data_IF_818679826574
#
_entry.id   IF_818679826574
#
_cell.length_a   1.000
_cell.length_b   1.000
_cell.length_c   1.000
_cell.angle_alpha   90.00
_cell.angle_beta   90.00
_cell.angle_gamma   90.00
#
_symmetry.space_group_name_H-M   'P 1'
#
loop_
_entity.id
_entity.type
_entity.pdbx_description
1 polymer ?
#
# COMPACT_ATOMS: atom_id res chain seq x y z
N UNK A 1 -7.07 -56.14 11.53
CA UNK A 1 -6.75 -55.29 12.23
C UNK A 1 -6.75 -54.21 11.59
N UNK A 2 -7.83 -52.98 12.51
CA UNK A 2 -6.79 -51.32 12.69
C UNK A 2 -6.42 -51.41 11.60
N UNK A 3 -6.96 -50.18 10.51
CA UNK A 3 -7.52 -48.39 10.96
C UNK A 3 -6.49 -47.62 11.41
N UNK A 4 -6.17 -46.30 11.24
CA UNK A 4 -7.50 -45.70 10.22
C UNK A 4 -6.59 -44.71 11.01
N UNK A 5 -6.34 -43.32 9.42
CA UNK A 5 -6.08 -41.94 9.96
C UNK A 5 -7.28 -41.39 8.77
N UNK A 6 -8.18 -41.14 9.32
CA UNK A 6 -9.25 -40.10 9.26
C UNK A 6 -8.68 -38.97 8.95
N UNK A 7 -9.12 -38.62 6.81
CA UNK A 7 -8.90 -37.51 6.38
C UNK A 7 -9.67 -36.05 6.95
N UNK A 8 -9.50 -35.57 7.89
CA UNK A 8 -10.05 -34.53 8.52
C UNK A 8 -10.56 -33.72 7.34
N UNK A 9 -11.53 -33.52 6.83
CA UNK A 9 -12.21 -32.79 5.74
C UNK A 9 -11.61 -31.45 5.63
N UNK A 10 -10.89 -31.10 4.40
CA UNK A 10 -10.23 -29.67 3.86
C UNK A 10 -11.85 -29.44 4.09
N UNK A 11 -11.87 -27.92 4.68
CA UNK A 11 -13.27 -26.98 4.96
C UNK A 11 -13.84 -26.60 3.53
N UNK A 12 -15.18 -27.11 2.86
CA UNK A 12 -15.53 -27.24 1.98
C UNK A 12 -15.16 -25.41 1.39
N UNK A 13 -14.41 -25.47 0.09
CA UNK A 13 -13.52 -24.25 -0.17
C UNK A 13 -15.13 -23.49 -0.21
N UNK A 14 -14.81 -22.28 0.48
CA UNK A 14 -15.82 -20.98 0.40
C UNK A 14 -15.42 -20.71 -1.01
N UNK A 15 -16.77 -20.17 -1.50
CA UNK A 15 -17.30 -20.06 -3.22
C UNK A 15 -16.32 -18.53 -2.90
N UNK A 16 -15.27 -18.69 -4.07
CA UNK A 16 -14.46 -17.40 -4.75
C UNK A 16 -15.50 -16.11 -5.15
N UNK A 17 -15.00 -14.81 -4.43
CA UNK A 17 -16.20 -14.19 -4.63
C UNK A 17 -15.84 -13.52 -5.80
N UNK A 18 -16.07 -13.93 -6.91
CA UNK A 18 -15.55 -13.56 -8.47
C UNK A 18 -16.50 -14.66 -9.31
N UNK A 19 -17.71 -14.72 -9.46
CA UNK A 19 -18.62 -15.78 -10.07
C UNK A 19 -18.07 -14.48 -11.48
N UNK A 20 -17.42 -15.18 -12.69
CA UNK A 20 -17.05 -14.36 -13.81
C UNK A 20 -18.09 -14.60 -14.95
N UNK A 21 -19.48 -13.41 -14.91
CA UNK A 21 -20.59 -14.02 -15.97
C UNK A 21 -20.07 -13.24 -16.98
N UNK A 22 -20.44 -14.18 -18.51
CA UNK A 22 -19.60 -13.87 -19.22
C UNK A 22 -20.47 -13.43 -20.11
N UNK A 23 -20.37 -12.35 -21.01
CA UNK A 23 -21.12 -11.21 -21.43
C UNK A 23 -22.04 -11.46 -22.40
N UNK A 24 -22.34 -13.05 -22.71
CA UNK A 24 -23.56 -13.69 -23.57
C UNK A 24 -24.75 -13.90 -23.13
N UNK A 25 -24.70 -14.06 -21.17
CA UNK A 25 -26.12 -14.37 -20.75
C UNK A 25 -26.36 -13.02 -19.55
N UNK A 26 -26.69 -11.94 -19.51
CA UNK A 26 -27.10 -11.20 -18.45
C UNK A 26 -28.93 -11.03 -19.14
N UNK A 27 -29.78 -11.69 -19.27
CA UNK A 27 -31.04 -11.79 -18.92
C UNK A 27 -31.35 -11.34 -17.99
N UNK A 28 -31.75 -9.97 -18.39
CA UNK A 28 -32.02 -8.72 -16.71
C UNK A 28 -31.00 -7.88 -16.72
N UNK A 29 -30.12 -7.87 -17.48
CA UNK A 29 -29.09 -6.27 -17.24
C UNK A 29 -29.88 -5.37 -17.75
N UNK A 30 -29.71 -4.57 -16.88
CA UNK A 30 -29.60 -2.63 -17.74
C UNK A 30 -28.41 -2.48 -18.51
N UNK A 31 -28.46 -2.78 -19.48
CA UNK A 31 -27.24 -2.29 -20.63
C UNK A 31 -27.07 -0.74 -20.80
N UNK A 32 -26.19 -0.01 -20.84
CA UNK A 32 -26.02 1.60 -21.06
C UNK A 32 -26.57 2.04 -22.45
N UNK A 33 -26.39 0.76 -23.27
CA UNK A 33 -26.33 1.22 -24.70
C UNK A 33 -27.74 1.52 -25.38
N UNK A 34 -28.99 0.80 -24.55
CA UNK A 34 -30.22 0.30 -24.26
C UNK A 34 -31.45 1.24 -23.91
N UNK A 35 -30.36 2.49 -23.11
CA UNK A 35 -30.91 3.69 -22.58
C UNK A 35 -30.13 4.83 -24.21
N UNK A 36 -29.62 4.45 -24.17
CA UNK A 36 -28.86 5.61 -25.59
C UNK A 36 -27.44 5.63 -25.62
N UNK A 37 -26.73 5.53 -24.34
CA UNK A 37 -25.42 5.54 -24.56
C UNK A 37 -24.52 5.22 -25.57
N UNK A 38 -23.86 6.07 -26.20
CA UNK A 38 -22.93 5.92 -27.58
C UNK A 38 -21.87 5.04 -26.99
N UNK A 39 -21.05 5.56 -26.10
CA UNK A 39 -19.70 5.04 -25.75
C UNK A 39 -18.75 5.34 -26.86
N UNK A 40 -18.88 6.46 -27.48
CA UNK A 40 -17.56 6.93 -28.84
C UNK A 40 -16.99 8.14 -28.60
N UNK A 41 -16.76 8.56 -27.08
CA UNK A 41 -15.43 9.46 -26.65
C UNK A 41 -16.16 10.74 -26.86
N UNK A 42 -17.21 10.87 -27.52
CA UNK A 42 -17.76 12.41 -28.39
C UNK A 42 -18.87 12.90 -27.67
N UNK A 43 -20.27 12.26 -27.64
CA UNK A 43 -21.38 12.62 -26.92
C UNK A 43 -21.24 12.41 -25.51
N UNK A 44 -22.22 13.23 -25.39
CA UNK A 44 -22.27 13.24 -23.36
C UNK A 44 -23.42 12.37 -23.31
N UNK A 45 -23.02 10.97 -22.82
CA UNK A 45 -23.40 9.67 -22.49
C UNK A 45 -24.32 10.16 -21.26
N UNK A 46 -23.94 10.69 -20.13
CA UNK A 46 -24.55 11.09 -18.60
C UNK A 46 -25.82 11.02 -18.59
N UNK A 47 -26.80 11.91 -19.63
CA UNK A 47 -28.81 11.31 -19.53
C UNK A 47 -28.54 10.08 -19.50
N UNK A 48 -28.03 9.37 -20.52
CA UNK A 48 -28.83 7.72 -20.86
C UNK A 48 -27.91 7.06 -19.47
N UNK A 49 -26.35 7.08 -19.35
CA UNK A 49 -26.13 6.27 -18.32
C UNK A 49 -26.53 6.61 -16.91
N UNK A 50 -27.31 8.05 -16.29
CA UNK A 50 -27.81 8.36 -15.34
C UNK A 50 -29.64 7.25 -15.12
N UNK A 51 -30.16 7.40 -16.52
CA UNK A 51 -31.20 6.37 -16.15
C UNK A 51 -30.99 5.09 -16.51
N UNK A 52 -30.21 4.75 -16.95
CA UNK A 52 -29.72 3.18 -16.66
C UNK A 52 -29.38 2.92 -15.24
N UNK A 53 -28.17 3.57 -14.35
CA UNK A 53 -28.38 3.65 -13.17
C UNK A 53 -29.72 3.38 -12.18
N UNK A 54 -30.41 4.60 -12.73
CA UNK A 54 -32.02 4.59 -11.88
C UNK A 54 -32.55 3.30 -12.21
N UNK A 55 -32.86 2.60 -12.99
CA UNK A 55 -33.42 1.38 -13.30
C UNK A 55 -32.66 0.38 -12.93
N UNK A 56 -31.53 0.27 -13.09
CA UNK A 56 -30.86 -0.94 -12.35
C UNK A 56 -31.15 -0.95 -10.73
N UNK A 57 -30.89 0.48 -9.99
CA UNK A 57 -31.31 0.33 -8.42
C UNK A 57 -32.74 0.29 -8.23
N UNK A 58 -33.64 0.63 -9.06
CA UNK A 58 -35.16 0.64 -8.94
C UNK A 58 -35.52 -1.08 -8.99
N UNK A 59 -34.43 -1.41 -10.02
CA UNK A 59 -34.65 -3.41 -9.50
C UNK A 59 -34.07 -4.40 -9.54
N UNK A 60 -32.45 -3.67 -8.59
CA UNK A 60 -31.85 -4.57 -8.09
C UNK A 60 -30.82 -5.28 -9.51
N UNK A 61 -31.39 -4.72 -10.93
CA UNK A 61 -30.34 -5.65 -11.93
C UNK A 61 -28.73 -5.33 -11.57
N UNK A 62 -28.07 -5.83 -12.63
CA UNK A 62 -26.44 -5.40 -13.21
C UNK A 62 -27.05 -4.37 -14.02
N UNK A 63 -26.13 -3.31 -13.52
CA UNK A 63 -25.93 -2.11 -14.74
C UNK A 63 -24.49 -2.44 -15.57
N UNK A 64 -25.26 -2.93 -17.02
CA UNK A 64 -24.28 -3.57 -17.76
C UNK A 64 -23.39 -2.02 -18.52
N UNK A 65 -22.12 -2.00 -18.75
CA UNK A 65 -21.27 -1.27 -19.85
C UNK A 65 -20.61 -1.90 -20.62
N UNK A 66 -21.08 -2.09 -22.19
CA UNK A 66 -19.86 -2.67 -23.31
C UNK A 66 -18.78 -1.77 -23.30
N UNK A 67 -18.04 -2.25 -24.18
CA UNK A 67 -16.89 -1.68 -24.41
C UNK A 67 -17.18 -0.37 -25.21
N UNK A 68 -16.22 0.64 -25.12
CA UNK A 68 -16.79 2.31 -25.08
C UNK A 68 -15.90 3.26 -24.30
N UNK A 69 -15.94 4.05 -24.79
CA UNK A 69 -15.46 5.53 -24.05
C UNK A 69 -16.45 6.51 -23.85
N UNK A 70 -17.10 6.13 -22.31
CA UNK A 70 -18.15 6.77 -22.11
C UNK A 70 -18.02 8.38 -21.28
N UNK A 71 -18.27 9.38 -22.38
CA UNK A 71 -17.99 10.68 -21.74
C UNK A 71 -18.74 11.21 -21.07
N UNK A 72 -18.64 11.90 -20.17
CA UNK A 72 -20.04 12.40 -19.32
C UNK A 72 -19.84 14.19 -18.75
N UNK A 73 -20.18 14.70 -19.13
CA UNK A 73 -20.38 16.34 -18.62
C UNK A 73 -21.47 16.58 -16.92
N UNK A 74 -22.18 15.63 -17.01
CA UNK A 74 -22.58 15.79 -15.68
C UNK A 74 -22.24 14.39 -14.40
N UNK A 75 -22.07 14.90 -13.62
CA UNK A 75 -21.27 13.74 -12.58
C UNK A 75 -22.72 12.88 -12.67
N UNK A 76 -22.35 11.43 -12.62
CA UNK A 76 -23.56 10.04 -12.13
C UNK A 76 -23.47 9.96 -10.83
N UNK A 77 -24.78 9.99 -10.55
CA UNK A 77 -24.93 9.95 -9.08
C UNK A 77 -25.34 8.34 -8.53
N UNK A 78 -24.82 8.07 -7.87
CA UNK A 78 -25.00 6.10 -7.20
C UNK A 78 -26.15 6.46 -6.44
N UNK A 79 -27.00 6.46 -5.96
CA UNK A 79 -27.93 6.83 -4.35
C UNK A 79 -28.62 5.47 -4.19
N UNK A 80 -28.16 4.34 -4.35
CA UNK A 80 -28.32 3.32 -3.56
C UNK A 80 -27.59 1.81 -3.78
N UNK A 81 -27.73 1.27 -3.01
CA UNK A 81 -26.39 -0.25 -3.76
C UNK A 81 -26.57 -0.89 -4.92
N UNK A 82 -25.65 -0.77 -5.53
CA UNK A 82 -25.57 -1.19 -7.14
C UNK A 82 -24.57 -1.90 -7.80
N UNK A 83 -24.70 -3.04 -8.51
CA UNK A 83 -23.90 -3.88 -9.24
C UNK A 83 -23.60 -3.17 -10.40
N UNK A 84 -22.53 -2.77 -10.84
CA UNK A 84 -22.10 -2.14 -11.95
C UNK A 84 -20.45 -2.78 -12.85
N UNK A 85 -20.51 -3.57 -13.65
CA UNK A 85 -19.91 -4.17 -14.66
C UNK A 85 -19.83 -3.66 -15.71
N UNK A 86 -18.06 -3.66 -16.42
CA UNK A 86 -17.97 -3.25 -17.71
C UNK A 86 -17.54 -4.31 -17.90
N UNK A 87 -17.44 -4.52 -19.77
CA UNK A 87 -16.87 -5.54 -20.74
C UNK A 87 -15.44 -5.82 -20.29
N UNK A 88 -14.02 -4.94 -20.11
CA UNK A 88 -13.30 -4.42 -19.49
C UNK A 88 -12.94 -3.44 -19.12
N UNK A 89 -11.70 -3.41 -17.60
CA UNK A 89 -11.15 -1.92 -17.55
C UNK A 89 -10.43 -1.28 -18.61
N UNK A 90 -9.78 -1.79 -19.41
CA UNK A 90 -9.10 -1.52 -20.94
C UNK A 90 -10.05 -1.22 -22.07
N UNK A 91 -11.13 -0.97 -21.95
CA UNK A 91 -12.22 -0.91 -22.92
C UNK A 91 -13.13 -0.23 -22.49
N UNK A 92 -13.66 -0.44 -21.32
CA UNK A 92 -14.91 0.49 -21.15
C UNK A 92 -14.15 1.32 -19.95
N UNK A 93 -14.34 2.53 -20.33
CA UNK A 93 -13.71 3.62 -19.93
C UNK A 93 -14.75 5.09 -19.77
N UNK A 94 -14.81 4.96 -18.25
CA UNK A 94 -16.15 6.41 -17.82
C UNK A 94 -15.17 7.66 -17.38
N UNK A 95 -15.52 8.76 -18.24
CA UNK A 95 -14.30 10.05 -18.41
C UNK A 95 -15.27 11.29 -18.10
N UNK A 96 -14.64 12.16 -17.20
CA UNK A 96 -14.96 13.37 -17.86
C UNK A 96 -13.81 14.44 -17.55
N UNK A 97 -14.46 15.51 -18.08
CA UNK A 97 -12.92 17.16 -18.43
C UNK A 97 -13.80 18.18 -17.65
N UNK A 98 -14.54 17.99 -17.13
CA UNK A 98 -15.29 19.17 -16.33
C UNK A 98 -16.18 18.91 -14.85
N UNK A 99 -16.31 17.73 -14.49
CA UNK A 99 -17.04 17.18 -13.72
C UNK A 99 -16.37 15.91 -12.75
N UNK A 100 -16.65 16.05 -11.33
CA UNK A 100 -16.51 13.87 -10.78
C UNK A 100 -17.73 13.63 -11.40
N UNK A 101 -16.52 12.21 -12.10
CA UNK A 101 -17.30 11.31 -13.12
C UNK A 101 -18.16 10.06 -12.79
N UNK A 102 -18.27 9.86 -11.12
CA UNK A 102 -18.61 8.92 -10.68
C UNK A 102 -19.17 9.21 -8.62
N UNK A 103 -20.21 9.85 -8.24
CA UNK A 103 -21.14 10.37 -6.61
C UNK A 103 -21.28 8.82 -6.44
N UNK A 104 -20.74 8.24 -5.21
CA UNK A 104 -21.02 7.03 -4.68
C UNK A 104 -21.87 7.57 -3.05
N UNK A 105 -23.00 7.45 -2.87
CA UNK A 105 -23.76 7.90 -1.67
C UNK A 105 -24.28 7.16 -0.79
N UNK A 106 -23.95 5.30 -0.84
CA UNK A 106 -24.79 4.67 -0.44
C UNK A 106 -23.73 3.74 -0.02
N UNK A 107 -24.19 2.15 0.56
CA UNK A 107 -23.61 1.02 0.70
C UNK A 107 -23.79 0.10 0.34
N UNK A 108 -22.94 -1.14 0.01
CA UNK A 108 -23.56 -1.94 -0.50
C UNK A 108 -23.09 -2.02 -2.49
N UNK A 109 -21.94 -1.37 -2.95
CA UNK A 109 -21.46 -1.41 -3.72
C UNK A 109 -20.98 -2.31 -4.40
N UNK A 110 -21.03 -2.69 -5.86
CA UNK A 110 -20.38 -3.89 -6.20
C UNK A 110 -19.44 -3.13 -7.97
N UNK A 111 -18.70 -2.60 -7.29
CA UNK A 111 -18.13 -2.44 -9.24
C UNK A 111 -16.81 -3.02 -9.34
N UNK A 112 -17.02 -3.72 -10.97
CA UNK A 112 -16.50 -4.26 -11.52
C UNK A 112 -15.57 -4.19 -13.25
N UNK A 113 -14.49 -4.43 -13.55
CA UNK A 113 -14.27 -3.98 -14.78
C UNK A 113 -13.95 -3.00 -15.27
N UNK A 114 -14.09 -1.75 -15.00
CA UNK A 114 -14.44 -0.40 -14.79
C UNK A 114 -13.15 0.54 -14.86
N UNK A 115 -13.07 1.20 -15.89
CA UNK A 115 -11.97 2.73 -16.22
C UNK A 115 -12.60 3.71 -15.62
N UNK A 116 -12.29 4.37 -14.45
CA UNK A 116 -13.13 5.49 -13.65
C UNK A 116 -12.21 6.61 -13.99
N UNK A 117 -12.43 7.62 -15.34
CA UNK A 117 -11.32 8.57 -15.50
C UNK A 117 -11.60 10.29 -15.45
N UNK A 118 -11.18 10.88 -14.28
CA UNK A 118 -11.07 11.96 -14.45
C UNK A 118 -9.52 12.77 -15.40
N UNK A 119 -10.17 13.14 -16.51
CA UNK A 119 -9.76 14.40 -17.04
C UNK A 119 -8.61 15.64 -16.60
N UNK A 120 -7.76 16.08 -16.96
CA UNK A 120 -7.09 17.09 -16.60
C UNK A 120 -7.75 18.77 -16.18
N UNK A 121 -9.19 18.77 -16.81
CA UNK A 121 -10.28 19.51 -15.84
C UNK A 121 -10.98 19.13 -15.30
N UNK A 122 -11.45 17.83 -15.23
CA UNK A 122 -12.54 17.54 -14.48
C UNK A 122 -11.99 17.08 -13.07
N UNK A 123 -13.34 16.65 -12.17
CA UNK A 123 -13.09 16.31 -10.67
C UNK A 123 -12.45 15.19 -10.06
N UNK A 124 -12.51 14.69 -9.25
CA UNK A 124 -13.12 12.85 -8.99
C UNK A 124 -13.20 12.08 -9.76
N UNK A 125 -12.56 10.86 -9.65
CA UNK A 125 -13.04 9.78 -10.90
C UNK A 125 -13.93 8.78 -10.06
N UNK A 126 -13.97 8.95 -8.52
CA UNK A 126 -15.17 8.40 -7.65
C UNK A 126 -14.84 9.68 -6.24
N UNK A 127 -15.92 10.20 -5.89
CA UNK A 127 -16.25 10.89 -4.95
C UNK A 127 -17.26 10.30 -3.82
N UNK A 128 -17.10 10.25 -2.67
CA UNK A 128 -17.86 9.78 -1.54
C UNK A 128 -18.45 11.35 -1.00
N UNK A 129 -19.38 11.61 -0.92
CA UNK A 129 -19.49 12.99 -0.25
C UNK A 129 -19.84 13.18 1.51
N UNK A 130 -19.62 13.84 2.19
CA UNK A 130 -19.90 13.77 3.37
C UNK A 130 -21.45 13.21 3.94
N UNK A 131 -21.33 12.33 4.96
CA UNK A 131 -22.45 12.08 5.53
C UNK A 131 -22.74 10.43 5.32
N UNK A 132 -21.82 9.96 4.38
CA UNK A 132 -22.38 8.42 3.60
C UNK A 132 -21.35 7.49 4.31
N UNK A 133 -21.46 6.51 4.05
CA UNK A 133 -21.04 5.22 4.60
C UNK A 133 -20.53 4.78 3.36
N UNK A 134 -19.92 3.66 3.14
CA UNK A 134 -19.73 2.95 1.95
C UNK A 134 -19.12 0.81 2.53
N UNK A 135 -19.71 1.02 3.48
CA UNK A 135 -19.57 -0.59 3.80
C UNK A 135 -20.12 -1.88 2.98
N UNK A 136 -19.83 -2.80 3.36
CA UNK A 136 -19.92 -4.23 2.80
C UNK A 136 -19.72 -3.71 0.54
N UNK A 137 -18.92 -2.44 0.77
CA UNK A 137 -19.03 -2.45 -0.62
C UNK A 137 -17.13 -3.32 -1.70
N UNK A 138 -17.09 -3.56 -2.69
CA UNK A 138 -16.48 -3.68 -3.49
C UNK A 138 -16.24 -3.68 -4.74
N UNK A 139 -14.90 -3.49 -5.15
CA UNK A 139 -14.25 -3.08 -6.43
C UNK A 139 -13.07 -3.87 -6.99
N UNK A 140 -13.42 -4.78 -8.33
CA UNK A 140 -12.62 -5.80 -8.46
C UNK A 140 -12.14 -5.33 -9.87
N UNK A 141 -11.27 -5.43 -10.31
CA UNK A 141 -10.46 -5.52 -11.64
C UNK A 141 -10.84 -3.80 -12.45
N UNK A 142 -11.15 -2.96 -11.13
CA UNK A 142 -10.96 -1.32 -11.44
C UNK A 142 -10.15 -0.62 -11.36
N UNK A 143 -10.30 0.05 -12.62
CA UNK A 143 -8.87 1.65 -13.13
C UNK A 143 -9.22 2.71 -12.06
N UNK A 144 -8.61 3.08 -11.54
CA UNK A 144 -9.35 4.61 -11.13
C UNK A 144 -8.02 5.46 -11.40
N UNK A 145 -8.39 7.01 -12.16
CA UNK A 145 -7.37 7.68 -12.94
C UNK A 145 -7.58 9.04 -12.33
N UNK A 146 -6.50 10.07 -12.10
CA UNK A 146 -7.01 11.31 -12.04
C UNK A 146 -6.02 11.61 -13.07
N UNK A 147 -6.31 12.69 -13.74
CA UNK A 147 -5.11 13.32 -14.79
C UNK A 147 -5.33 15.22 -14.32
N UNK A 148 -6.31 15.78 -13.25
CA UNK A 148 -6.27 16.57 -12.55
C UNK A 148 -5.68 16.67 -11.04
N UNK A 149 -4.27 17.49 -11.25
CA UNK A 149 -3.34 17.34 -10.44
C UNK A 149 -3.91 18.01 -8.80
N UNK A 150 -5.19 18.50 -8.68
CA UNK A 150 -5.54 19.39 -7.37
C UNK A 150 -6.85 18.12 -6.92
N UNK A 151 -7.44 16.64 -8.03
CA UNK A 151 -7.96 15.73 -7.74
C UNK A 151 -7.98 14.56 -7.21
N UNK A 152 -7.90 13.56 -6.32
CA UNK A 152 -7.74 12.46 -5.93
C UNK A 152 -8.58 11.48 -6.92
N UNK A 153 -7.94 10.15 -7.52
CA UNK A 153 -8.82 9.37 -8.58
C UNK A 153 -9.76 8.74 -7.75
N UNK A 154 -9.85 8.96 -6.22
CA UNK A 154 -10.45 8.43 -5.10
C UNK A 154 -10.62 9.54 -3.97
N UNK A 155 -12.07 9.63 -3.45
CA UNK A 155 -12.02 10.40 -2.90
C UNK A 155 -13.31 10.42 -1.73
N UNK A 156 -12.92 10.15 -0.88
CA UNK A 156 -14.09 9.98 0.72
C UNK A 156 -13.82 11.91 1.43
N UNK A 157 -14.30 12.43 1.81
CA UNK A 157 -14.30 13.13 3.63
C UNK A 157 -15.89 13.08 4.05
N UNK A 158 -15.81 12.90 5.22
CA UNK A 158 -16.69 12.99 6.32
C UNK A 158 -17.13 14.58 6.90
N UNK A 159 -16.26 15.51 6.31
CA UNK A 159 -16.22 16.40 7.49
C UNK A 159 -17.40 17.42 7.00
N UNK A 160 -17.99 17.84 8.05
CA UNK A 160 -19.14 18.41 8.42
C UNK A 160 -20.49 17.71 8.61
N UNK A 161 -20.15 16.35 8.24
CA UNK A 161 -21.47 15.43 8.60
C UNK A 161 -21.57 15.25 10.09
N UNK A 162 -23.46 15.16 9.86
CA UNK A 162 -23.95 14.91 11.46
C UNK A 162 -24.61 13.36 10.70
N UNK A 163 -23.28 12.44 11.07
CA UNK A 163 -23.84 10.91 11.05
C UNK A 163 -21.91 10.55 10.82
N UNK A 164 -21.50 9.10 12.00
CA UNK A 164 -20.41 8.65 11.12
C UNK A 164 -20.93 7.96 10.40
N UNK A 165 -20.32 7.22 8.89
CA UNK A 165 -20.66 6.62 8.29
C UNK A 165 -19.16 5.46 8.58
N UNK A 166 -19.59 4.36 8.37
CA UNK A 166 -18.53 2.75 8.16
C UNK A 166 -17.68 2.88 7.01
N UNK A 167 -16.39 3.37 6.61
CA UNK A 167 -16.02 2.75 5.36
C UNK A 167 -15.34 1.75 5.50
N UNK A 168 -16.05 0.74 5.18
CA UNK A 168 -15.53 -0.63 4.94
C UNK A 168 -15.73 -1.29 3.63
N UNK A 169 -14.34 -1.35 2.98
CA UNK A 169 -14.31 -2.19 1.50
C UNK A 169 -13.23 -2.87 0.55
N UNK A 170 -13.50 -3.66 -0.03
CA UNK A 170 -12.66 -4.39 -0.69
C UNK A 170 -11.99 -3.64 -1.75
N UNK A 171 -10.84 -3.98 -2.53
CA UNK A 171 -9.92 -3.24 -3.22
C UNK A 171 -9.69 -4.73 -3.75
N UNK A 172 -9.68 -5.21 -4.78
CA UNK A 172 -9.17 -6.83 -5.54
C UNK A 172 -8.50 -6.46 -7.12
N UNK A 173 -7.60 -6.55 -7.48
CA UNK A 173 -6.38 -6.37 -8.63
C UNK A 173 -6.66 -4.67 -9.10
N UNK A 174 -7.16 -4.16 -8.46
CA UNK A 174 -7.53 -2.56 -8.60
C UNK A 174 -6.52 -1.82 -8.92
N UNK A 175 -6.48 -0.92 -9.92
CA UNK A 175 -5.41 0.35 -10.39
C UNK A 175 -5.31 1.83 -10.32
N UNK A 176 -5.11 2.44 -9.46
CA UNK A 176 -4.98 3.15 -9.23
C UNK A 176 -4.11 4.47 -9.54
N UNK A 177 -4.60 5.45 -10.73
CA UNK A 177 -3.33 6.51 -11.12
C UNK A 177 -3.33 7.83 -11.17
N UNK A 178 -2.46 8.38 -10.57
CA UNK A 178 -2.65 10.11 -10.57
C UNK A 178 -1.15 10.47 -11.97
N UNK A 179 -1.62 12.02 -11.65
CA UNK A 179 -0.90 12.85 -13.20
C UNK A 179 0.64 12.35 -12.33
N UNK A 180 1.56 13.02 -12.55
CA UNK A 180 3.02 13.23 -12.57
C UNK A 180 3.31 14.81 -11.63
N UNK A 181 2.15 15.21 -11.84
CA UNK A 181 2.06 16.82 -11.16
C UNK A 181 1.73 16.76 -10.16
N UNK A 182 0.55 16.01 -9.36
CA UNK A 182 -0.04 15.63 -8.12
C UNK A 182 0.31 16.59 -7.09
N UNK A 183 -0.46 17.17 -6.57
CA UNK A 183 -0.68 17.87 -5.07
C UNK A 183 -1.59 17.50 -4.09
N UNK A 184 -2.26 16.23 -4.51
CA UNK A 184 -3.33 15.58 -3.75
C UNK A 184 -3.06 14.32 -3.54
N UNK A 185 -2.96 13.44 -2.40
CA UNK A 185 -2.93 12.13 -2.54
C UNK A 185 -4.10 11.41 -3.71
N UNK A 186 -3.52 10.04 -4.59
CA UNK A 186 -4.44 9.73 -5.34
C UNK A 186 -5.85 8.69 -5.27
N UNK A 187 -5.55 8.33 -3.60
CA UNK A 187 -6.56 7.59 -2.70
C UNK A 187 -6.63 8.68 -1.85
N UNK A 188 -7.49 9.08 -1.03
CA UNK A 188 -7.91 10.09 0.11
C UNK A 188 -9.04 9.92 0.41
N UNK A 189 -8.74 9.47 1.93
CA UNK A 189 -9.90 9.48 2.86
C UNK A 189 -9.23 10.58 3.97
N UNK A 190 -10.41 11.34 4.38
CA UNK A 190 -10.23 12.14 5.05
C UNK A 190 -11.61 12.33 6.50
N UNK A 191 -11.73 11.59 7.54
CA UNK A 191 -12.32 11.45 8.67
C UNK A 191 -12.50 12.25 10.02
N UNK A 192 -13.46 13.37 9.96
CA UNK A 192 -13.25 13.83 11.42
C UNK A 192 -14.43 13.10 12.31
N UNK A 193 -15.21 12.26 11.57
CA UNK A 193 -16.82 11.77 12.46
C UNK A 193 -16.75 10.46 12.07
N UNK A 194 -15.82 9.72 11.14
CA UNK A 194 -16.17 8.33 10.61
C UNK A 194 -15.31 7.11 11.12
N UNK A 195 -15.61 6.17 10.66
CA UNK A 195 -14.80 4.88 10.81
C UNK A 195 -14.21 4.17 9.67
N UNK A 196 -13.44 4.54 9.22
CA UNK A 196 -12.81 3.42 8.10
C UNK A 196 -11.46 2.51 8.52
N UNK A 197 -13.02 1.26 8.85
CA UNK A 197 -12.20 -0.27 9.20
C UNK A 197 -12.44 -1.28 8.20
N UNK A 198 -11.43 -2.20 8.68
CA UNK A 198 -11.73 -3.67 8.01
C UNK A 198 -11.40 -3.60 6.44
N UNK A 199 -11.32 -2.70 6.01
CA UNK A 199 -10.71 -2.54 4.14
C UNK A 199 -9.59 -3.11 3.91
N UNK A 200 -9.84 -3.88 2.90
CA UNK A 200 -8.84 -4.75 2.15
C UNK A 200 -8.60 -4.40 1.17
N UNK A 201 -6.83 -3.95 0.83
CA UNK A 201 -6.52 -3.77 -0.75
C UNK A 201 -5.77 -4.91 -0.94
N UNK A 202 -5.65 -5.85 -1.92
CA UNK A 202 -5.19 -7.09 -2.73
C UNK A 202 -4.91 -6.90 -4.08
N UNK A 203 -3.67 -7.31 -4.22
CA UNK A 203 -3.00 -7.74 -5.82
C UNK A 203 -2.81 -6.32 -6.41
N UNK A 204 -3.47 -5.12 -5.53
CA UNK A 204 -3.58 -3.76 -6.17
C UNK A 204 -2.29 -2.49 -6.70
N UNK A 205 -2.09 -2.14 -7.79
CA UNK A 205 -1.38 -0.78 -8.23
C UNK A 205 -1.87 0.41 -7.96
N UNK A 206 -0.99 1.33 -7.27
CA UNK A 206 -0.72 2.55 -7.48
C UNK A 206 0.51 3.46 -7.74
N UNK A 207 0.14 4.29 -8.93
CA UNK A 207 1.25 5.08 -9.77
C UNK A 207 0.75 6.49 -9.46
N UNK A 208 1.89 7.26 -8.54
CA UNK A 208 1.92 8.87 -8.58
C UNK A 208 3.26 9.04 -8.46
N UNK A 209 3.24 10.58 -9.86
CA UNK A 209 4.53 10.96 -9.86
C UNK A 209 5.21 12.17 -8.72
N UNK A 210 4.22 12.87 -8.15
CA UNK A 210 3.99 13.93 -7.65
C UNK A 210 4.51 14.10 -6.31
N UNK A 211 3.69 15.37 -5.23
CA UNK A 211 4.53 15.68 -4.20
C UNK A 211 3.65 15.22 -3.23
N UNK A 212 2.69 14.47 -3.16
CA UNK A 212 1.70 13.82 -2.51
C UNK A 212 2.01 12.33 -2.52
N UNK A 213 0.83 11.67 -1.41
CA UNK A 213 1.76 10.14 -1.10
C UNK A 213 -0.17 9.04 -2.17
N UNK A 214 0.44 8.16 -2.44
CA UNK A 214 -0.52 7.25 -3.25
C UNK A 214 -1.33 7.14 -2.67
N UNK A 215 -1.44 6.57 -0.64
CA UNK A 215 -2.73 6.41 -0.40
C UNK A 215 -2.25 7.20 1.27
N UNK A 216 -3.62 8.38 1.26
CA UNK A 216 -4.07 8.97 2.53
C UNK A 216 -5.15 9.03 3.17
N UNK A 217 -5.00 8.40 4.41
CA UNK A 217 -6.18 7.70 5.25
C UNK A 217 -6.11 8.54 6.23
N UNK A 218 -6.94 9.57 6.77
CA UNK A 218 -6.65 10.27 8.16
C UNK A 218 -8.30 10.36 9.12
N UNK A 219 -8.11 9.79 10.26
CA UNK A 219 -8.50 10.20 11.48
C UNK A 219 -8.32 11.30 12.15
N UNK A 220 -8.78 12.55 11.58
CA UNK A 220 -8.47 13.85 12.65
C UNK A 220 -10.10 13.92 13.56
N UNK A 221 -10.26 13.15 14.33
CA UNK A 221 -10.75 13.42 15.74
C UNK A 221 -10.10 12.73 17.06
N UNK A 222 -10.79 12.88 17.85
CA UNK A 222 -10.71 12.48 19.10
C UNK A 222 -10.70 11.53 19.98
N UNK A 223 -9.74 10.25 20.37
CA UNK A 223 -10.22 9.10 20.38
C UNK A 223 -10.52 8.11 19.46
N UNK A 224 -11.19 8.30 17.89
CA UNK A 224 -11.40 7.23 16.92
C UNK A 224 -10.07 7.06 16.25
N UNK A 225 -9.74 5.91 15.78
CA UNK A 225 -8.81 5.34 14.72
C UNK A 225 -8.99 4.74 13.56
N UNK A 226 -8.53 4.31 12.64
CA UNK A 226 -8.84 3.80 11.03
C UNK A 226 -8.21 2.11 11.54
N UNK A 227 -9.33 1.26 11.88
CA UNK A 227 -9.31 0.03 12.62
C UNK A 227 -8.92 -1.11 11.61
N UNK A 228 -8.13 -2.73 12.08
CA UNK A 228 -8.53 -3.41 11.19
C UNK A 228 -7.59 -3.18 9.90
N UNK A 229 -7.73 -2.50 8.93
CA UNK A 229 -7.41 -2.26 7.74
C UNK A 229 -6.26 -2.85 7.22
N UNK A 230 -6.24 -3.52 5.72
CA UNK A 230 -5.02 -4.41 5.56
C UNK A 230 -4.63 -3.61 3.85
N UNK A 231 -3.50 -3.51 3.39
CA UNK A 231 -2.50 -3.30 2.69
C UNK A 231 -2.01 -4.42 2.13
N UNK A 232 -2.45 -5.35 1.29
CA UNK A 232 -1.60 -6.81 0.90
C UNK A 232 -1.06 -7.07 -0.73
N UNK A 233 -0.16 -7.01 -0.83
CA UNK A 233 0.67 -7.16 -2.43
C UNK A 233 0.36 -6.07 -2.84
N UNK A 234 1.03 -4.91 -3.15
CA UNK A 234 0.90 -3.77 -3.50
C UNK A 234 1.57 -2.87 -4.00
N UNK A 235 1.59 -2.78 -5.64
CA UNK A 235 2.99 -2.23 -6.08
C UNK A 235 2.82 -0.74 -6.11
N UNK A 236 3.55 -0.03 -6.08
CA UNK A 236 4.06 1.58 -5.64
C UNK A 236 4.97 1.43 -7.08
N UNK A 237 4.54 2.91 -8.35
CA UNK A 237 5.27 3.10 -8.95
C UNK A 237 5.51 4.50 -9.20
N UNK A 238 6.82 5.19 -9.00
CA UNK A 238 7.01 6.80 -9.34
C UNK A 238 6.83 7.48 -7.86
N UNK A 239 6.23 6.72 -6.71
CA UNK A 239 5.92 7.24 -5.57
C UNK A 239 6.32 8.33 -4.52
N UNK A 240 7.49 9.28 -5.17
CA UNK A 240 8.19 10.21 -4.87
C UNK A 240 7.53 11.09 -3.62
N UNK A 241 6.23 11.33 -3.45
CA UNK A 241 5.95 12.07 -2.65
C UNK A 241 5.54 11.38 -1.40
N UNK A 242 5.40 9.53 -1.56
CA UNK A 242 4.89 8.88 -0.56
C UNK A 242 4.30 7.97 -0.98
N UNK A 243 4.11 6.68 -0.19
CA UNK A 243 3.17 5.53 -0.59
C UNK A 243 1.96 5.28 0.06
N UNK A 244 2.31 5.13 1.27
CA UNK A 244 0.76 4.98 2.01
C UNK A 244 0.90 5.63 3.40
N UNK A 245 0.38 6.99 3.52
CA UNK A 245 0.33 7.70 4.67
C UNK A 245 -1.18 7.59 5.65
N UNK A 246 -0.76 7.53 7.22
CA UNK A 246 -2.02 6.71 7.69
C UNK A 246 -1.79 7.67 9.01
N UNK A 247 -2.69 8.54 9.20
CA UNK A 247 -2.80 9.12 10.42
C UNK A 247 -4.33 8.12 11.57
N UNK A 248 -3.65 8.56 13.20
CA UNK A 248 -4.59 7.47 13.66
C UNK A 248 -5.12 6.15 14.00
N UNK A 249 -4.21 5.14 12.72
CA UNK A 249 -4.66 3.85 12.51
C UNK A 249 -4.29 2.62 13.39
N UNK A 250 -5.13 2.01 13.73
CA UNK A 250 -4.37 0.91 14.82
C UNK A 250 -5.26 -0.50 14.22
N UNK A 251 -3.99 -1.72 14.67
CA UNK A 251 -4.15 -3.01 14.38
C UNK A 251 -3.68 -3.77 12.14
N UNK A 252 -3.27 -2.26 11.76
CA UNK A 252 -3.08 -2.04 10.13
C UNK A 252 -2.37 -2.94 9.89
N UNK A 253 -2.23 -3.69 8.91
CA UNK A 253 -1.54 -4.74 7.84
C UNK A 253 -0.93 -4.05 6.97
N UNK A 254 0.39 -3.94 6.40
CA UNK A 254 1.01 -3.46 5.55
C UNK A 254 1.97 -4.45 4.83
N UNK A 255 1.43 -5.26 4.12
CA UNK A 255 2.21 -6.90 3.69
C UNK A 255 2.67 -6.73 2.28
N UNK A 256 3.69 -7.46 1.74
CA UNK A 256 4.29 -7.87 0.48
C UNK A 256 3.88 -6.35 -0.41
N UNK A 257 4.47 -5.33 0.35
CA UNK A 257 4.65 -3.82 -0.23
C UNK A 257 6.02 -3.17 -1.46
N UNK A 258 5.87 -3.15 -2.82
CA UNK A 258 6.77 -3.17 -3.28
C UNK A 258 7.04 -1.54 -3.93
N UNK A 259 7.91 -1.24 -4.20
CA UNK A 259 8.19 0.08 -4.69
C UNK A 259 9.49 0.22 -5.63
N UNK A 260 8.82 1.05 -6.57
CA UNK A 260 9.43 0.61 -8.08
C UNK A 260 9.77 2.30 -8.71
N UNK A 261 10.69 2.23 -9.85
CA UNK A 261 10.56 3.21 -11.03
C UNK A 261 11.00 4.59 -9.97
N UNK A 262 11.33 4.96 -8.99
CA UNK A 262 11.57 6.52 -7.65
C UNK A 262 12.70 6.71 -8.44
N UNK A 263 12.21 8.22 -8.51
CA UNK A 263 13.50 9.42 -8.45
C UNK A 263 13.90 9.61 -7.15
N UNK A 264 13.82 11.34 -6.86
CA UNK A 264 14.08 11.58 -5.96
C UNK A 264 12.75 11.45 -5.33
N UNK A 265 13.07 10.96 -3.58
CA UNK A 265 12.13 10.44 -2.53
C UNK A 265 11.73 11.74 -1.45
N UNK A 266 10.94 12.71 -1.81
CA UNK A 266 11.02 13.41 -0.58
C UNK A 266 9.97 13.24 0.32
N UNK A 267 9.04 12.51 0.26
CA UNK A 267 8.18 12.53 1.72
C UNK A 267 8.37 10.85 2.22
N UNK A 268 8.05 10.65 3.58
CA UNK A 268 8.04 9.14 3.75
C UNK A 268 7.33 7.59 2.72
N UNK A 269 7.76 6.37 3.01
CA UNK A 269 7.25 5.52 1.87
C UNK A 269 6.03 5.10 2.25
N UNK A 270 6.39 4.56 3.78
CA UNK A 270 5.02 3.80 4.84
C UNK A 270 5.45 5.33 5.58
N UNK A 271 4.17 5.77 6.12
CA UNK A 271 4.27 7.02 6.86
C UNK A 271 2.80 6.09 8.47
N UNK A 272 2.94 6.19 9.65
CA UNK A 272 2.60 5.96 10.35
C UNK A 272 2.15 6.94 11.64
N UNK A 273 1.19 7.72 11.99
CA UNK A 273 1.29 8.83 12.93
C UNK A 273 0.00 9.26 13.41
N UNK A 274 -0.27 10.71 13.58
CA UNK A 274 -1.16 11.49 13.48
C UNK A 274 -1.38 12.60 12.88
N UNK A 275 -2.70 13.22 13.50
CA UNK A 275 -2.39 14.58 12.22
C UNK A 275 -1.44 15.59 13.76
N UNK A 276 -0.85 16.44 12.26
CA UNK A 276 0.02 16.97 13.04
C UNK A 276 -0.47 17.99 14.14
N UNK A 277 0.34 18.60 14.74
CA UNK A 277 -0.20 19.35 15.92
C UNK A 277 -1.10 19.40 17.12
N UNK A 278 -1.51 18.34 16.87
CA UNK A 278 -2.81 18.20 17.76
C UNK A 278 -2.38 16.82 18.62
N UNK A 279 -2.24 17.20 19.51
CA UNK A 279 -2.22 16.16 21.35
C UNK A 279 -3.25 15.02 21.22
N UNK A 280 -4.42 16.11 21.32
CA UNK A 280 -5.25 15.10 21.40
C UNK A 280 -5.76 14.43 20.29
N UNK A 281 -5.58 13.58 19.15
CA UNK A 281 -5.17 12.53 18.13
C UNK A 281 -4.53 11.69 18.23
N UNK A 282 -5.27 10.15 18.28
CA UNK A 282 -4.35 9.71 18.74
C UNK A 282 -3.54 9.20 17.70
N UNK A 283 -2.35 8.18 17.87
CA UNK A 283 -1.33 8.16 17.56
C UNK A 283 -1.25 7.05 16.60
N UNK A 284 -1.22 6.25 15.43
CA UNK A 284 -1.21 5.08 14.75
C UNK A 284 -0.17 4.11 15.74
N UNK A 285 -1.10 3.26 15.81
CA UNK A 285 -0.36 1.56 16.98
C UNK A 285 -0.64 0.19 16.24
N UNK A 286 -0.05 -0.72 16.64
CA UNK A 286 -0.32 -2.14 16.57
C UNK A 286 -0.37 -2.11 14.94
N UNK A 287 1.18 -1.64 14.37
CA UNK A 287 1.06 -1.79 12.77
C UNK A 287 1.92 -3.23 12.60
N UNK A 288 1.70 -3.97 11.36
CA UNK A 288 2.37 -4.89 10.83
C UNK A 288 2.77 -4.50 9.77
N UNK A 289 4.72 -4.67 9.30
CA UNK A 289 4.98 -4.51 8.33
C UNK A 289 5.55 -5.91 7.60
N UNK A 290 5.58 -6.41 6.69
CA UNK A 290 5.69 -7.53 5.82
C UNK A 290 6.14 -7.56 5.02
N UNK A 291 7.73 -7.97 4.66
CA UNK A 291 7.78 -8.25 3.06
C UNK A 291 8.40 -6.80 2.20
N UNK A 292 7.99 -5.78 2.88
CA UNK A 292 8.52 -4.35 2.22
C UNK A 292 9.74 -4.52 1.45
N UNK A 293 9.64 -3.93 0.10
CA UNK A 293 10.98 -3.72 -0.52
C UNK A 293 10.64 -2.40 -1.85
N UNK A 294 12.22 -2.08 -1.90
CA UNK A 294 12.14 -1.15 -2.38
C UNK A 294 13.42 -0.93 -3.41
N UNK A 295 13.17 -1.04 -4.71
CA UNK A 295 13.82 -1.45 -6.23
C UNK A 295 15.09 0.09 -6.39
N UNK A 296 14.89 1.13 -5.73
CA UNK A 296 15.42 1.83 -6.21
C UNK A 296 15.27 3.32 -5.82
N UNK A 297 15.98 4.86 -6.22
CA UNK A 297 15.33 6.12 -5.70
C UNK A 297 16.34 5.91 -4.73
N UNK A 298 16.26 7.87 -4.33
CA UNK A 298 17.19 8.55 -3.23
C UNK A 298 16.47 9.35 -2.35
N UNK A 299 16.34 8.86 -1.02
CA UNK A 299 15.47 9.13 0.21
C UNK A 299 16.04 10.75 0.52
N UNK A 300 15.37 11.74 0.36
CA UNK A 300 15.96 13.15 0.57
C UNK A 300 16.08 13.03 2.33
N UNK A 301 17.35 14.32 2.60
CA UNK A 301 17.45 14.12 3.95
C UNK A 301 16.29 14.30 4.63
N UNK A 302 16.44 13.07 5.80
CA UNK A 302 15.09 13.81 7.13
C UNK A 302 13.62 12.49 6.61
N UNK A 303 14.27 11.88 5.16
CA UNK A 303 13.19 10.83 4.66
C UNK A 303 13.58 9.83 5.59
N UNK A 304 12.44 8.82 5.65
CA UNK A 304 12.72 7.20 6.23
C UNK A 304 11.74 6.25 4.80
N UNK A 305 12.32 4.97 5.01
CA UNK A 305 11.67 4.28 3.87
C UNK A 305 10.13 3.52 4.74
N UNK A 306 9.91 3.73 6.25
CA UNK A 306 9.09 3.40 7.08
C UNK A 306 9.48 4.44 7.92
N UNK A 307 8.45 5.25 8.42
CA UNK A 307 8.85 6.42 9.54
C UNK A 307 7.05 6.14 10.44
N UNK A 308 7.32 5.90 11.91
CA UNK A 308 6.17 5.85 12.93
C UNK A 308 6.81 7.38 13.57
N UNK A 309 5.93 8.37 13.56
CA UNK A 309 6.17 9.34 13.81
C UNK A 309 6.32 9.47 15.37
N UNK A 310 7.16 10.96 15.93
CA UNK A 310 7.62 10.70 17.05
C UNK A 310 6.61 11.39 18.06
N UNK A 311 6.82 10.64 18.99
CA UNK A 311 5.66 10.71 20.21
C UNK A 311 4.31 9.82 20.11
N UNK A 312 4.66 8.96 19.24
CA UNK A 312 3.77 7.72 19.43
C UNK A 312 4.74 6.39 19.89
N UNK A 313 3.83 5.82 20.34
CA UNK A 313 4.00 4.18 20.89
C UNK A 313 3.86 3.26 19.55
N UNK A 314 5.09 2.66 18.91
CA UNK A 314 4.65 1.99 17.73
C UNK A 314 4.49 0.34 18.68
N UNK A 315 3.85 0.64 19.24
CA UNK A 315 3.22 -0.39 20.43
C UNK A 315 3.12 -1.62 19.57
N UNK A 316 3.59 -2.55 19.99
CA UNK A 316 3.42 -3.88 19.32
C UNK A 316 3.52 -3.73 17.81
N UNK A 317 4.18 -2.96 17.23
CA UNK A 317 3.87 -3.26 15.78
C UNK A 317 5.43 -3.78 15.30
N UNK A 318 5.54 -5.16 14.46
CA UNK A 318 6.83 -6.11 13.35
C UNK A 318 6.70 -5.35 12.76
N UNK A 319 7.75 -5.72 12.32
CA UNK A 319 8.80 -5.10 10.89
C UNK A 319 9.78 -6.25 11.00
N UNK A 320 9.35 -6.95 9.07
CA UNK A 320 9.80 -7.91 8.82
C UNK A 320 9.89 -8.09 7.20
N UNK A 321 11.11 -8.90 7.01
CA UNK A 321 11.37 -9.02 5.61
C UNK A 321 12.14 -7.75 4.52
N UNK A 322 12.73 -7.26 5.05
CA UNK A 322 12.42 -5.51 4.82
C UNK A 322 14.36 -5.29 3.92
N UNK A 323 13.77 -4.80 3.02
CA UNK A 323 15.35 -4.97 1.71
C UNK A 323 14.92 -4.78 0.50
N UNK A 324 15.26 -5.23 -0.88
CA UNK A 324 15.23 -4.73 -1.87
C UNK A 324 16.30 -5.75 -2.94
N UNK A 325 16.22 -6.17 -3.85
CA UNK A 325 17.17 -6.64 -5.09
C UNK A 325 18.46 -5.62 -5.39
N UNK A 326 18.04 -4.47 -5.28
CA UNK A 326 19.17 -3.56 -5.82
C UNK A 326 19.27 -2.75 -4.61
N UNK A 327 20.50 -2.20 -4.09
CA UNK A 327 21.68 -1.73 -3.11
C UNK A 327 20.92 -0.61 -2.40
N UNK A 328 19.72 -0.26 -2.18
CA UNK A 328 19.28 0.81 -1.85
C UNK A 328 19.22 0.72 -0.13
N UNK A 329 20.18 1.35 0.48
CA UNK A 329 19.94 1.53 2.11
C UNK A 329 18.47 1.63 2.82
N UNK A 330 17.55 0.66 3.34
CA UNK A 330 16.84 1.03 3.69
C UNK A 330 16.62 1.64 4.92
N UNK A 331 15.58 2.73 5.39
CA UNK A 331 15.59 3.80 6.64
C UNK A 331 14.56 3.08 7.46
N UNK A 332 14.45 2.66 8.36
CA UNK A 332 13.22 2.63 9.11
C UNK A 332 13.16 3.83 10.61
N UNK A 333 12.42 4.58 10.90
CA UNK A 333 12.26 5.72 12.20
C UNK A 333 11.11 5.27 12.47
N UNK A 334 11.36 5.14 14.04
CA UNK A 334 10.32 4.24 14.68
C UNK A 334 9.70 5.77 15.51
N UNK A 335 10.13 6.87 15.73
CA UNK A 335 9.97 7.80 16.65
C UNK A 335 9.79 7.49 18.40
N UNK A 336 10.35 6.21 18.74
CA UNK A 336 10.00 5.61 20.40
C UNK A 336 10.17 6.44 21.22
N UNK A 337 8.27 6.06 22.01
CA UNK A 337 8.47 6.93 23.36
C UNK A 337 8.64 5.85 24.63
N UNK A 338 7.80 4.67 23.98
CA UNK A 338 7.49 3.43 24.93
C UNK A 338 7.18 2.05 24.52
N UNK A 339 7.95 0.82 25.16
CA UNK A 339 7.50 -0.47 24.27
C UNK A 339 8.57 -0.79 23.27
N UNK A 340 8.20 -1.58 22.87
CA UNK A 340 9.72 -2.55 21.85
C UNK A 340 8.91 -2.26 20.23
N UNK A 341 9.63 -2.58 19.61
CA UNK A 341 9.47 -2.64 18.01
C UNK A 341 10.79 -4.26 17.55
N UNK A 342 10.47 -5.31 16.96
CA UNK A 342 11.55 -5.98 16.54
C UNK A 342 11.38 -5.80 14.62
N UNK A 343 12.58 -5.67 14.55
CA UNK A 343 12.82 -5.51 13.11
C UNK A 343 13.80 -6.37 12.18
N UNK A 344 13.27 -6.87 11.66
CA UNK A 344 14.11 -7.89 10.66
C UNK A 344 14.05 -7.47 8.84
N UNK A 345 15.43 -7.32 9.00
CA UNK A 345 15.56 -7.24 7.20
C UNK A 345 15.78 -8.69 6.85
N UNK A 346 15.72 -8.26 5.44
CA UNK A 346 16.10 -9.72 4.40
C UNK A 346 17.23 -10.40 4.46
N UNK A 347 18.10 -9.74 5.07
CA UNK A 347 19.68 -10.93 5.68
C UNK A 347 19.28 -11.30 6.95
N UNK A 348 19.35 -12.61 6.93
CA UNK A 348 19.17 -12.40 8.51
C UNK A 348 20.15 -12.70 10.01
N UNK A 349 21.35 -11.84 8.91
CA UNK A 349 22.49 -11.49 10.17
C UNK A 349 21.64 -9.61 10.24
N UNK A 350 20.52 -9.20 10.15
CA UNK A 350 20.18 -7.95 9.63
C UNK A 350 18.78 -7.89 10.97
N UNK A 351 19.08 -7.90 12.30
CA UNK A 351 18.00 -8.46 13.51
C UNK A 351 18.07 -7.10 14.30
N UNK A 352 17.50 -6.49 14.42
CA UNK A 352 17.61 -5.26 15.53
C UNK A 352 16.22 -5.33 16.57
N UNK A 353 16.43 -5.51 17.72
CA UNK A 353 15.43 -5.32 18.70
C UNK A 353 15.36 -3.91 19.79
N UNK A 354 14.70 -3.29 19.30
CA UNK A 354 14.48 -1.47 19.75
C UNK A 354 13.75 -1.50 21.02
N UNK A 355 14.33 -1.18 22.42
CA UNK A 355 13.24 -1.01 23.63
C UNK A 355 13.70 0.71 23.57
N UNK A 356 12.28 1.66 23.99
CA UNK A 356 12.26 2.81 23.94
C UNK A 356 12.95 3.46 25.11
N UNK A 357 13.37 2.80 25.65
CA UNK A 357 13.61 2.30 28.12
C UNK A 357 15.09 2.34 27.96
N UNK A 358 15.64 1.63 27.50
CA UNK A 358 16.92 1.02 27.97
C UNK A 358 17.94 0.70 26.90
N UNK A 359 18.23 1.33 25.86
CA UNK A 359 18.75 1.39 24.53
C UNK A 359 18.96 0.01 23.72
N UNK A 360 19.55 0.09 22.82
CA UNK A 360 19.59 -0.88 21.08
C UNK A 360 19.64 -2.20 21.75
N UNK A 361 18.89 -3.51 21.85
CA UNK A 361 19.53 -4.81 21.52
C UNK A 361 19.63 -5.03 20.11
N UNK A 362 21.21 -4.54 19.41
CA UNK A 362 21.64 -4.92 18.51
C UNK A 362 22.08 -6.25 18.27
N UNK A 363 21.68 -7.36 17.09
CA UNK A 363 21.90 -8.44 17.45
C UNK A 363 23.13 -8.86 16.00
N UNK A 364 22.81 -8.35 14.84
CA UNK A 364 23.91 -7.73 13.84
C UNK A 364 24.14 -7.05 12.85
N UNK A 365 24.64 -6.41 11.75
CA UNK A 365 24.62 -6.53 10.79
C UNK A 365 24.64 -4.95 10.24
N UNK A 366 24.29 -4.30 11.67
CA UNK A 366 23.59 -2.50 11.02
C UNK A 366 24.90 -1.54 11.23
N UNK A 367 24.78 -0.30 10.14
CA UNK A 367 25.73 0.78 10.19
C UNK A 367 24.61 1.68 10.49
N UNK A 368 25.29 2.56 11.51
CA UNK A 368 24.35 3.65 12.01
C UNK A 368 23.24 3.62 12.93
N UNK A 369 23.32 3.25 13.98
CA UNK A 369 22.39 3.13 14.89
C UNK A 369 22.43 4.54 15.67
N UNK A 370 21.34 4.97 15.94
CA UNK A 370 20.32 6.31 16.58
C UNK A 370 19.87 6.13 17.73
N UNK A 371 19.25 6.57 18.74
CA UNK A 371 17.56 6.09 19.39
C UNK A 371 16.61 6.52 18.25
N UNK A 372 15.84 5.56 18.34
CA UNK A 372 14.66 5.30 17.59
C UNK A 372 14.95 4.67 16.09
N UNK A 373 16.27 4.95 15.58
CA UNK A 373 16.23 5.05 14.01
C UNK A 373 17.33 3.92 13.71
N UNK A 374 16.93 3.18 12.88
CA UNK A 374 17.79 2.11 11.91
C UNK A 374 18.11 2.29 11.06
N UNK A 375 19.09 1.68 10.15
CA UNK A 375 19.45 1.77 8.80
C UNK A 375 19.60 0.63 8.66
N UNK A 376 19.12 0.03 7.48
CA UNK A 376 19.74 -1.35 7.30
C UNK A 376 20.32 -1.42 6.16
N UNK A 377 22.12 -1.57 5.37
CA UNK A 377 22.53 -1.43 4.75
C UNK A 377 23.28 -2.98 4.21
N UNK A 378 23.26 -3.07 2.90
CA UNK A 378 23.31 -4.66 2.06
C UNK A 378 24.97 -4.85 2.97
N UNK A 379 25.61 -5.52 2.82
CA UNK A 379 26.60 -5.77 3.32
C UNK A 379 27.73 -6.51 3.03
N UNK A 380 28.20 -5.29 1.80
CA UNK A 380 29.23 -4.80 1.10
C UNK A 380 30.03 -3.76 1.54
N UNK A 381 31.61 -4.08 2.16
CA UNK A 381 32.26 -2.79 2.62
C UNK A 381 31.70 -2.42 4.15
N UNK A 382 32.07 -3.50 5.01
CA UNK A 382 32.25 -3.34 6.39
C UNK A 382 33.14 -2.41 6.83
N UNK A 383 33.41 -0.98 7.20
CA UNK A 383 34.01 -0.40 7.66
C UNK A 383 34.98 -0.36 9.01
N UNK A 384 34.32 -1.47 9.56
CA UNK A 384 35.14 -1.97 11.05
C UNK A 384 35.34 -3.55 10.85
N UNK A 385 36.15 -4.02 11.74
CA UNK A 385 36.55 -5.26 11.90
C UNK A 385 35.47 -6.08 12.03
N UNK A 386 35.35 -7.43 11.78
CA UNK A 386 34.04 -8.53 11.74
C UNK A 386 34.28 -10.08 11.87
N UNK A 387 33.83 -10.55 12.40
CA UNK A 387 33.51 -12.16 12.39
C UNK A 387 32.81 -12.91 11.45
N UNK A 388 32.68 -13.75 11.17
CA UNK A 388 31.91 -14.09 9.86
C UNK A 388 32.52 -16.02 9.30
N UNK A 389 31.42 -16.77 8.53
CA UNK A 389 31.79 -17.96 8.36
C UNK A 389 31.55 -18.23 7.02
N UNK A 390 32.20 -19.31 6.35
CA UNK A 390 31.72 -19.96 4.78
C UNK A 390 32.38 -20.74 4.61
N UNK A 391 32.17 -21.53 3.31
CA UNK A 391 33.09 -22.45 2.56
C UNK A 391 34.19 -21.41 1.67
N UNK A 392 35.30 -22.23 1.74
CA UNK A 392 36.71 -21.90 0.70
C UNK A 392 37.50 -20.97 1.60
N UNK A 393 38.42 -20.67 1.21
CA UNK A 393 39.89 -19.52 1.98
C UNK A 393 39.03 -18.17 1.48
N UNK A 394 39.01 -17.48 2.43
CA UNK A 394 38.76 -16.11 2.65
C UNK A 394 39.51 -15.13 1.63
N UNK A 395 41.12 -15.57 1.32
CA UNK A 395 41.41 -14.63 0.91
C UNK A 395 41.65 -14.92 -0.62
N UNK A 396 41.70 -13.40 -1.65
CA UNK A 396 40.98 -13.52 -2.47
C UNK A 396 39.40 -13.40 -2.67
N UNK A 397 39.03 -13.66 -1.89
CA UNK A 397 37.15 -13.75 -2.03
C UNK A 397 36.68 -12.55 -1.32
N UNK A 398 36.68 -12.75 0.13
CA UNK A 398 36.30 -12.04 1.06
C UNK A 398 37.05 -10.33 1.65
N UNK A 399 35.82 -9.43 1.35
CA UNK A 399 36.88 -8.23 1.63
C UNK A 399 36.35 -8.00 3.28
N UNK A 400 37.95 -7.62 3.96
CA UNK A 400 36.96 -6.87 4.93
C UNK A 400 38.77 -6.17 5.73
N UNK A 401 38.19 -5.50 6.71
CA UNK A 401 39.36 -4.26 7.19
C UNK A 401 40.55 -5.68 8.41
N UNK A 402 41.16 -4.92 8.59
CA UNK A 402 42.41 -5.57 9.30
C UNK A 402 41.87 -5.64 10.67
N UNK A 403 41.86 -7.07 11.90
CA UNK A 403 41.13 -7.60 12.68
C UNK A 403 40.44 -8.30 12.27
N UNK A 404 39.58 -8.67 11.65
CA UNK A 404 38.65 -9.48 11.06
C UNK A 404 38.68 -11.09 11.40
N UNK A 405 37.91 -11.73 11.18
CA UNK A 405 37.61 -12.97 11.61
C UNK A 405 36.98 -13.99 10.33
N UNK A 406 37.32 -15.08 9.91
CA UNK A 406 36.64 -15.90 9.15
C UNK A 406 36.67 -17.49 9.66
N UNK A 407 36.03 -18.34 10.04
CA UNK A 407 35.65 -19.59 10.16
C UNK A 407 35.46 -20.83 9.09
N UNK A 408 35.90 -21.11 8.55
CA UNK A 408 35.73 -22.31 7.54
C UNK A 408 34.98 -23.27 8.10
N UNK A 409 33.81 -23.67 7.36
CA UNK A 409 33.06 -24.61 7.31
C UNK A 409 33.62 -26.05 6.71
N UNK A 410 34.06 -25.89 5.88
CA UNK A 410 34.92 -26.62 4.65
C UNK A 410 36.40 -26.93 5.04
N UNK A 411 37.20 -26.04 6.38
CA UNK A 411 38.23 -26.48 6.67
C UNK A 411 39.14 -27.35 7.15
N UNK A 412 40.12 -27.72 6.80
CA UNK A 412 40.95 -28.76 7.52
C UNK A 412 42.07 -28.07 8.49
N UNK A 413 42.55 -29.14 9.36
CA UNK A 413 43.20 -28.87 10.51
C UNK A 413 44.44 -27.52 9.68
N UNK A 414 44.72 -26.75 10.71
CA UNK A 414 45.20 -25.23 10.71
C UNK A 414 44.46 -24.39 9.29
N UNK A 415 43.17 -24.65 8.55
CA UNK A 415 42.66 -23.74 8.05
C UNK A 415 40.64 -23.77 8.26
N UNK A 416 40.81 -23.80 9.44
CA UNK A 416 39.53 -23.83 10.01
C UNK A 416 38.91 -22.64 10.63
N UNK A 417 40.00 -21.53 10.65
CA UNK A 417 40.30 -20.15 11.10
C UNK A 417 41.26 -19.58 10.47
N UNK A 418 40.40 -18.49 10.28
CA UNK A 418 41.65 -17.22 9.73
C UNK A 418 41.38 -15.60 9.84
N UNK A 419 42.65 -15.30 10.09
CA UNK A 419 42.35 -13.19 10.14
C UNK A 419 43.28 -12.59 9.43
N UNK A 420 41.86 -11.32 9.33
CA UNK A 420 42.53 -10.20 8.51
C UNK A 420 44.27 -9.64 9.23
N UNK A 421 45.68 -9.61 8.59
CA UNK A 421 46.77 -9.48 9.62
C UNK A 421 47.20 -8.25 8.61
N UNK A 422 46.83 -7.77 7.68
CA UNK A 422 47.53 -6.98 6.55
C UNK A 422 46.66 -6.95 5.27
N UNK A 423 46.83 -5.91 4.57
CA UNK A 423 46.38 -5.51 2.65
C UNK A 423 44.86 -4.77 3.22
N UNK A 424 44.15 -4.55 2.00
CA UNK A 424 43.23 -3.84 1.65
C UNK A 424 42.25 -4.74 0.73
N UNK A 425 41.25 -4.68 0.50
CA UNK A 425 40.31 -5.21 0.29
C UNK A 425 39.94 -7.16 0.34
N UNK A 426 39.92 -7.70 -0.39
CA UNK A 426 40.38 -9.43 -0.32
C UNK A 426 41.35 -9.81 0.36
N UNK A 427 42.82 -9.22 0.23
CA UNK A 427 44.24 -9.72 0.23
C UNK A 427 44.38 -9.60 2.03
N UNK A 428 45.10 -10.59 2.53
CA UNK A 428 46.19 -10.13 3.72
C UNK A 428 45.71 -10.67 4.61
N UNK A 429 44.81 -12.21 4.49
CA UNK A 429 44.57 -13.46 5.26
C UNK A 429 45.21 -14.57 4.97
N UNK A 430 45.07 -14.85 6.40
CA UNK A 430 46.36 -15.69 7.51
C UNK A 430 45.51 -16.94 8.45
N UNK A 431 45.53 -17.72 7.71
CA UNK A 431 45.22 -19.16 8.71
C UNK A 431 45.87 -19.27 9.90
N UNK A 432 45.06 -19.46 10.99
CA UNK A 432 45.62 -20.10 12.21
C UNK A 432 44.90 -21.78 12.82
#
# INVERSE_FOLDING_TARGET
MAAGYDAVSAPAAAAEPGQWVSSGEVGGACNVKDYGAAGNGVADDAGPIQAAINAAQTSGQTLFFPAGTYKVLTTLNVTQGIKMVGESYRKTIIQSATVDVLKISHYGHTLSNLHLRAQAGGGHAVLVPPGHALSQSQFVMCQLTSQNSAKSAFYYSSVGATGGGVFDVHWLDCYFLHTTTSTVPCFSVYGDNNIFSANRFTRCRAQQGGSAPAFSVVADVAGIYNYNNVWDTINFESTNGGGIHLSSAFSTGLHNLGFFDMGKITADLVWCGRTSGSPARPQSRNTTIVNYHRSGGALTAGIADVRFASGGNAGSSLITGIGGPSGAGVTVDLGLKAGYAVVVGYDPNNVAILNATTSTVLLAGQTGVTTGRVTFTPRKGATRPFDSSGSGTPERLVTAPVGSTWRRSDGGPGTCFYVKESGSGNSGWVAK
#
